data_IF_931272951208
#
_entry.id   IF_931272951208
#
_cell.length_a   1.000
_cell.length_b   1.000
_cell.length_c   1.000
_cell.angle_alpha   90.00
_cell.angle_beta   90.00
_cell.angle_gamma   90.00
#
_symmetry.space_group_name_H-M   'P 1'
#
loop_
_entity.id
_entity.type
_entity.pdbx_description
1 polymer ?
#
# COMPACT_ATOMS: atom_id res chain seq x y z
N UNK A 1 -9.41 -12.08 -1.48
CA UNK A 1 -8.52 -12.24 -0.58
C UNK A 1 -8.83 -11.81 0.44
N UNK A 2 -10.10 -10.42 0.93
CA UNK A 2 -10.57 -10.28 2.67
C UNK A 2 -11.11 -11.85 2.61
N UNK A 3 -11.52 -12.45 2.27
CA UNK A 3 -12.58 -13.89 2.78
C UNK A 3 -11.52 -14.67 2.68
N UNK A 4 -10.58 -14.82 2.02
CA UNK A 4 -9.28 -16.54 2.03
C UNK A 4 -8.82 -15.38 3.44
N UNK A 5 -8.10 -14.59 3.99
CA UNK A 5 -7.46 -14.22 5.09
C UNK A 5 -8.62 -14.49 6.00
N UNK A 6 -10.12 -14.04 6.27
CA UNK A 6 -10.96 -14.52 7.30
C UNK A 6 -11.27 -16.14 7.29
N UNK A 7 -10.91 -16.93 6.40
CA UNK A 7 -10.89 -18.05 6.03
C UNK A 7 -9.86 -19.03 6.89
N UNK A 8 -8.51 -18.44 6.83
CA UNK A 8 -7.39 -18.63 7.24
C UNK A 8 -7.04 -18.66 8.83
N UNK A 9 -7.86 -16.86 9.42
CA UNK A 9 -7.99 -16.80 10.74
C UNK A 9 -8.88 -18.13 11.37
N UNK A 10 -10.04 -17.85 10.85
CA UNK A 10 -10.70 -19.04 11.29
C UNK A 10 -10.15 -20.28 11.60
N UNK A 11 -9.34 -20.71 10.21
CA UNK A 11 -8.61 -21.80 10.15
C UNK A 11 -7.82 -22.07 11.59
N UNK A 12 -7.24 -21.04 11.75
CA UNK A 12 -5.71 -20.78 12.69
C UNK A 12 -6.40 -20.98 14.24
N UNK A 13 -7.60 -20.16 14.46
CA UNK A 13 -8.03 -20.06 15.17
C UNK A 13 -8.61 -21.72 16.08
N UNK A 14 -8.95 -22.60 15.20
CA UNK A 14 -9.09 -23.89 15.87
C UNK A 14 -8.32 -24.71 16.26
N UNK A 15 -6.95 -24.41 15.93
CA UNK A 15 -5.39 -25.10 16.78
C UNK A 15 -5.00 -24.44 17.74
N UNK A 16 -5.38 -23.39 18.17
CA UNK A 16 -4.83 -22.53 19.12
C UNK A 16 -5.99 -21.99 20.78
N UNK A 17 -5.41 -22.21 22.02
CA UNK A 17 -6.39 -21.77 23.00
C UNK A 17 -6.18 -20.19 22.70
N UNK A 18 -6.30 -19.92 22.39
CA UNK A 18 -5.91 -17.74 21.75
C UNK A 18 -5.90 -17.52 20.31
N UNK A 19 -7.02 -16.17 20.44
CA UNK A 19 -6.77 -15.65 19.46
C UNK A 19 -5.42 -15.85 18.32
N UNK A 20 -5.88 -16.22 16.63
CA UNK A 20 -4.63 -15.77 16.44
C UNK A 20 -4.36 -14.99 15.83
N UNK A 21 -2.69 -13.97 15.96
CA UNK A 21 -2.67 -13.06 15.12
C UNK A 21 -1.79 -12.83 13.99
N UNK A 22 -2.58 -12.23 13.23
CA UNK A 22 -1.91 -12.14 11.24
C UNK A 22 -1.08 -11.23 10.89
N UNK A 23 -0.23 -11.19 10.34
CA UNK A 23 0.42 -9.93 9.90
C UNK A 23 0.20 -10.33 8.30
N UNK A 24 -0.45 -9.61 7.57
CA UNK A 24 -0.60 -9.25 6.33
C UNK A 24 0.91 -8.45 5.67
N UNK A 25 1.15 -8.80 4.78
CA UNK A 25 2.66 -8.50 3.72
C UNK A 25 2.11 -8.49 2.30
N UNK A 26 1.55 -7.00 1.94
CA UNK A 26 1.52 -6.84 0.72
C UNK A 26 1.78 -4.90 0.69
N UNK A 27 1.67 -5.03 -0.60
CA UNK A 27 1.95 -3.47 -1.45
C UNK A 27 0.86 -2.38 -0.61
N UNK A 28 1.53 -1.32 -0.36
CA UNK A 28 0.22 0.04 -0.02
C UNK A 28 -1.06 0.41 -0.40
N UNK A 29 -0.74 -0.40 -1.85
CA UNK A 29 -1.93 0.08 -2.70
C UNK A 29 -3.27 -0.97 -2.35
N UNK A 30 -2.68 -2.14 -1.37
CA UNK A 30 -3.64 -2.95 -1.14
C UNK A 30 -3.27 -3.25 0.32
N UNK A 31 -2.89 -2.46 1.26
CA UNK A 31 -3.00 -2.61 2.53
C UNK A 31 -3.43 -1.48 3.44
N UNK A 32 -3.50 -0.30 2.03
CA UNK A 32 -3.83 0.67 2.90
C UNK A 32 -5.47 0.72 2.88
N UNK A 33 -6.20 1.49 3.87
CA UNK A 33 -7.47 2.51 3.63
C UNK A 33 -7.63 3.12 2.04
N UNK A 34 -8.57 1.82 0.97
CA UNK A 34 -8.73 2.89 0.20
C UNK A 34 -9.06 4.63 0.76
N UNK A 35 -10.05 4.74 1.56
CA UNK A 35 -10.64 5.98 1.59
C UNK A 35 -10.01 7.20 1.97
N UNK A 36 -9.01 6.48 2.26
CA UNK A 36 -7.73 7.82 2.45
C UNK A 36 -6.47 7.86 1.06
N UNK A 37 -6.59 7.37 0.35
CA UNK A 37 -6.15 7.31 -0.73
C UNK A 37 -7.15 7.30 -2.16
N UNK A 38 -5.98 7.68 -3.17
CA UNK A 38 -6.41 7.69 -4.82
C UNK A 38 -7.79 6.82 -5.30
N UNK A 39 -7.41 5.38 -4.57
CA UNK A 39 -8.15 4.41 -4.67
C UNK A 39 -9.65 4.54 -4.63
N UNK A 40 -10.10 5.02 -3.49
CA UNK A 40 -11.32 5.25 -3.10
C UNK A 40 -11.85 6.39 -3.85
N UNK A 41 -10.98 7.64 -4.58
CA UNK A 41 -11.19 8.46 -5.20
C UNK A 41 -11.90 7.62 -7.13
N UNK A 42 -11.26 6.27 -6.93
CA UNK A 42 -11.49 5.36 -8.53
C UNK A 42 -12.53 4.55 -8.02
N UNK A 43 -13.33 4.73 -6.83
CA UNK A 43 -14.42 3.86 -6.55
C UNK A 43 -13.69 2.22 -6.13
N UNK A 44 -12.45 2.20 -6.36
CA UNK A 44 -11.68 0.80 -5.79
C UNK A 44 -11.87 0.53 -4.35
N UNK A 45 -11.66 -0.89 -4.08
CA UNK A 45 -11.74 -1.46 -2.61
C UNK A 45 -10.35 -1.56 -2.42
N UNK A 46 -9.86 -1.50 -1.39
CA UNK A 46 -8.20 -2.55 -1.06
C UNK A 46 -8.64 -3.60 -0.01
N UNK A 47 -7.70 -4.14 0.07
CA UNK A 47 -7.74 -5.22 1.11
C UNK A 47 -7.80 -4.55 2.82
N UNK A 48 -6.76 -3.62 2.46
CA UNK A 48 -7.01 -3.22 4.39
C UNK A 48 -8.05 -1.98 4.47
N UNK A 49 -9.20 -2.13 3.57
CA UNK A 49 -10.73 -1.48 4.09
C UNK A 49 -11.31 -2.15 4.40
N UNK A 50 -11.29 -2.88 3.50
CA UNK A 50 -12.04 -4.37 3.77
C UNK A 50 -12.02 -5.17 5.57
N UNK A 51 -10.47 -4.90 5.69
CA UNK A 51 -10.44 -5.49 7.19
C UNK A 51 -10.64 -4.84 7.72
N UNK A 52 -10.19 -3.56 7.70
CA UNK A 52 -10.58 -2.86 9.03
C UNK A 52 -12.34 -2.45 8.53
N UNK A 53 -13.19 -3.04 7.71
CA UNK A 53 -14.42 -2.57 8.22
C UNK A 53 -15.01 -3.89 8.94
N UNK A 54 -14.21 -5.39 8.82
CA UNK A 54 -14.73 -6.10 9.62
C UNK A 54 -14.30 -6.43 10.66
N UNK A 55 -13.20 -6.41 11.27
CA UNK A 55 -12.11 -6.39 12.17
C UNK A 55 -11.82 -5.02 13.00
N UNK A 56 -12.50 -4.12 12.62
CA UNK A 56 -12.11 -2.64 13.23
C UNK A 56 -10.83 -2.30 14.15
N UNK A 57 -11.27 -2.13 15.60
CA UNK A 57 -10.18 -1.87 16.01
C UNK A 57 -9.10 -3.46 16.53
N UNK A 58 -9.40 -4.42 15.99
CA UNK A 58 -8.65 -5.30 16.08
C UNK A 58 -7.64 -5.71 14.89
N UNK A 59 -7.76 -4.51 13.92
CA UNK A 59 -6.96 -4.17 12.69
C UNK A 59 -5.94 -2.94 12.77
N UNK A 60 -4.74 -3.17 12.58
CA UNK A 60 -3.90 -1.86 12.22
C UNK A 60 -3.42 -2.19 10.84
N UNK A 61 -3.27 -0.79 10.58
CA UNK A 61 -2.88 -0.65 8.46
C UNK A 61 -1.22 0.04 9.17
N UNK A 62 -0.22 -0.63 8.39
CA UNK A 62 1.08 -0.19 8.52
C UNK A 62 1.59 0.46 7.10
N UNK A 63 2.12 1.49 6.56
CA UNK A 63 2.02 1.95 5.50
C UNK A 63 3.75 2.25 5.56
N UNK A 64 4.16 2.22 4.81
CA UNK A 64 6.12 2.80 4.35
C UNK A 64 6.10 4.17 3.42
N UNK A 65 6.90 4.76 3.64
CA UNK A 65 6.82 5.99 2.80
C UNK A 65 8.59 5.89 2.14
N UNK A 66 9.05 6.47 1.37
CA UNK A 66 9.84 7.12 1.06
C UNK A 66 10.07 8.27 0.15
N UNK A 67 11.20 8.98 0.32
CA UNK A 67 11.66 10.74 0.11
C UNK A 67 12.66 10.29 -0.93
N UNK A 68 13.79 9.69 -1.06
CA UNK A 68 14.79 9.81 -1.57
C UNK A 68 15.77 8.11 -1.63
N UNK A 69 16.26 8.64 -3.18
CA UNK A 69 17.01 7.01 -3.44
C UNK A 69 17.01 6.37 -4.47
N UNK A 70 17.43 5.28 -5.07
CA UNK A 70 16.28 4.14 -6.00
C UNK A 70 15.87 3.04 -5.49
N UNK A 71 14.92 3.08 -6.89
CA UNK A 71 14.27 1.68 -6.51
C UNK A 71 14.03 0.37 -7.65
N UNK A 72 13.78 -0.53 -7.65
CA UNK A 72 13.72 -1.67 -8.72
C UNK A 72 12.26 -1.56 -9.64
N UNK A 73 11.84 -1.00 -10.58
CA UNK A 73 11.06 -0.88 -11.12
C UNK A 73 11.35 -0.93 -12.57
N UNK A 74 10.13 -1.18 -13.65
CA UNK A 74 10.00 -1.71 -14.97
C UNK A 74 9.42 -0.35 -15.39
N UNK A 75 9.34 0.44 -16.73
CA UNK A 75 8.48 1.29 -17.15
C UNK A 75 7.02 0.95 -18.10
N UNK A 76 7.01 -0.34 -17.99
CA UNK A 76 5.99 -0.92 -18.60
C UNK A 76 5.49 -2.53 -17.63
N UNK A 77 4.39 -2.54 -17.82
CA UNK A 77 3.89 -4.27 -17.18
C UNK A 77 4.24 -5.35 -18.13
N UNK A 78 5.13 -6.11 -16.98
CA UNK A 78 6.24 -7.16 -17.67
C UNK A 78 7.26 -6.64 -18.18
N UNK A 79 7.56 -5.81 -18.21
CA UNK A 79 9.02 -5.27 -18.95
C UNK A 79 9.83 -5.54 -17.94
N UNK A 80 11.49 -5.06 -18.41
CA UNK A 80 12.54 -5.40 -17.84
C UNK A 80 12.55 -4.64 -16.43
N UNK A 81 13.24 -4.62 -15.61
CA UNK A 81 13.36 -4.37 -14.29
C UNK A 81 14.82 -3.25 -14.14
N UNK A 82 14.45 -2.34 -13.83
CA UNK A 82 15.64 -1.03 -14.13
C UNK A 82 16.17 -0.58 -12.68
N UNK A 83 16.97 0.40 -12.46
CA UNK A 83 17.04 0.95 -11.02
C UNK A 83 16.55 2.24 -11.29
N UNK A 84 15.67 2.87 -10.97
CA UNK A 84 15.38 4.39 -11.02
C UNK A 84 15.29 5.22 -9.90
N UNK A 85 15.74 6.64 -10.34
CA UNK A 85 15.69 7.39 -9.08
C UNK A 85 13.69 7.47 -8.42
N UNK A 86 13.50 7.86 -7.30
CA UNK A 86 12.50 8.36 -6.92
C UNK A 86 12.14 9.59 -7.12
N UNK A 87 11.54 10.03 -7.28
CA UNK A 87 10.70 11.13 -7.69
C UNK A 87 10.90 12.29 -6.80
N UNK A 88 11.26 13.72 -6.56
CA UNK A 88 11.62 14.78 -6.10
C UNK A 88 10.02 15.02 -5.28
N UNK A 89 9.95 15.34 -4.21
CA UNK A 89 8.55 16.12 -3.73
C UNK A 89 8.32 17.14 -4.24
N UNK A 90 7.36 17.27 -3.97
CA UNK A 90 6.33 18.44 -5.05
C UNK A 90 6.73 20.27 -4.67
N UNK A 91 7.55 20.11 -3.95
CA UNK A 91 7.69 21.52 -3.47
C UNK A 91 9.61 22.16 -4.08
N UNK A 92 9.56 20.97 -5.03
CA UNK A 92 10.96 21.44 -5.86
C UNK A 92 10.89 21.89 -7.04
N UNK A 93 9.55 22.51 -7.73
CA UNK A 93 9.28 23.18 -8.65
C UNK A 93 10.69 24.55 -9.06
N UNK A 94 11.08 24.51 -10.30
CA UNK A 94 12.10 25.15 -10.47
C UNK A 94 11.30 26.24 -10.55
N UNK A 95 11.73 27.71 -9.98
CA UNK A 95 10.98 28.90 -10.43
C UNK A 95 12.04 28.66 -11.89
N UNK A 96 11.08 29.04 -12.79
CA UNK A 96 11.48 29.42 -14.25
C UNK A 96 12.92 30.36 -14.62
N UNK A 97 14.05 29.34 -15.21
CA UNK A 97 14.65 30.36 -15.59
C UNK A 97 14.39 31.67 -16.66
N UNK A 98 14.24 32.88 -15.61
CA UNK A 98 14.01 34.27 -17.01
C UNK A 98 15.02 33.59 -17.94
N UNK A 99 15.06 33.77 -19.16
CA UNK A 99 16.11 33.71 -20.34
C UNK A 99 15.99 35.11 -20.21
N UNK A 100 17.36 35.78 -19.74
CA UNK A 100 17.33 37.49 -20.53
C UNK A 100 18.88 37.01 -21.57
N UNK A 101 18.67 37.23 -22.72
CA UNK A 101 19.45 37.91 -23.40
C UNK A 101 20.77 36.59 -23.91
#
# INVERSE_FOLDING_TARGET
MADTLDALIAHLDRHEDNSSRVVVWAHNSHVGDARATEAGAHGELTLGHLIRERHRDQCRLIGFTTHHGTVTAASEWGGIAERKIVRPDVTSIPKARSAKE
#
